data_IF_196592643656
#
_entry.id   IF_196592643656
#
_cell.length_a   1.000
_cell.length_b   1.000
_cell.length_c   1.000
_cell.angle_alpha   90.00
_cell.angle_beta   90.00
_cell.angle_gamma   90.00
#
_symmetry.space_group_name_H-M   'P 1'
#
loop_
_entity.id
_entity.type
_entity.pdbx_description
1 polymer ?
#
# COMPACT_ATOMS: atom_id res chain seq x y z
N UNK A 1 -37.91 11.52 76.17
CA UNK A 1 -37.10 9.86 75.57
C UNK A 1 -37.72 9.48 73.72
N UNK A 2 -38.71 10.77 73.49
CA UNK A 2 -39.00 10.27 72.04
C UNK A 2 -37.99 11.16 70.47
N UNK A 3 -37.90 12.01 71.09
CA UNK A 3 -36.45 12.91 70.17
C UNK A 3 -35.86 11.86 69.72
N UNK A 4 -34.54 11.29 70.43
CA UNK A 4 -33.96 10.37 70.57
C UNK A 4 -34.00 9.10 69.50
N UNK A 5 -35.32 8.79 69.81
CA UNK A 5 -36.05 7.43 69.20
C UNK A 5 -36.07 8.04 67.89
N UNK A 6 -36.54 9.26 67.09
CA UNK A 6 -36.75 9.70 66.26
C UNK A 6 -35.93 10.00 65.14
N UNK A 7 -34.48 10.73 65.93
CA UNK A 7 -32.99 11.01 65.33
C UNK A 7 -32.78 9.63 64.62
N UNK A 8 -32.44 8.30 66.54
CA UNK A 8 -32.02 6.93 65.54
C UNK A 8 -32.54 6.41 64.42
N UNK A 9 -34.19 6.65 64.50
CA UNK A 9 -34.70 6.11 63.41
C UNK A 9 -34.25 6.60 61.71
N UNK A 10 -34.49 7.90 62.02
CA UNK A 10 -34.06 8.71 60.77
C UNK A 10 -32.03 8.45 60.39
N UNK A 11 -31.34 7.90 61.27
CA UNK A 11 -30.27 7.37 60.95
C UNK A 11 -29.88 6.25 60.28
N UNK A 12 -30.85 5.55 61.16
CA UNK A 12 -31.23 4.24 60.63
C UNK A 12 -31.91 3.90 58.99
N UNK A 13 -32.68 4.89 58.88
CA UNK A 13 -33.50 4.90 57.86
C UNK A 13 -32.49 5.42 56.60
N UNK A 14 -31.29 6.45 56.62
CA UNK A 14 -30.65 6.89 55.90
C UNK A 14 -29.42 5.96 55.48
N UNK A 15 -29.21 5.10 56.39
CA UNK A 15 -28.24 4.17 55.96
C UNK A 15 -28.57 2.79 55.42
N UNK A 16 -29.92 2.68 55.16
CA UNK A 16 -30.73 1.72 54.15
C UNK A 16 -30.49 2.53 52.93
N UNK A 17 -30.13 3.21 52.51
CA UNK A 17 -30.13 4.25 51.37
C UNK A 17 -29.02 3.92 50.41
N UNK A 18 -27.97 3.87 51.40
CA UNK A 18 -26.59 3.94 50.53
C UNK A 18 -26.54 3.25 50.11
N UNK A 19 -26.96 1.88 49.85
CA UNK A 19 -26.55 0.69 49.16
C UNK A 19 -26.76 0.81 47.58
N UNK A 20 -28.04 1.83 46.79
CA UNK A 20 -28.26 2.04 45.52
C UNK A 20 -27.99 2.55 44.78
N UNK A 21 -26.55 2.52 44.79
CA UNK A 21 -26.09 3.69 43.49
C UNK A 21 -25.83 2.53 42.61
N UNK A 22 -26.71 2.34 41.65
CA UNK A 22 -26.32 2.15 40.34
C UNK A 22 -25.85 3.31 39.29
N UNK A 23 -25.09 3.57 39.48
CA UNK A 23 -24.17 4.61 38.46
C UNK A 23 -23.31 3.93 37.85
N UNK A 24 -22.83 3.99 36.90
CA UNK A 24 -22.00 3.07 35.82
C UNK A 24 -21.58 1.65 35.78
N UNK A 25 -22.43 1.09 35.26
CA UNK A 25 -21.95 0.05 34.22
C UNK A 25 -20.63 0.29 33.32
N UNK A 26 -19.35 0.19 33.51
CA UNK A 26 -18.04 0.50 32.56
C UNK A 26 -18.99 -0.47 31.73
N UNK A 27 -19.44 0.06 30.31
CA UNK A 27 -19.41 -0.94 29.05
C UNK A 27 -18.41 -1.02 28.58
N UNK A 28 -17.63 -2.14 28.51
CA UNK A 28 -16.20 -2.94 28.46
C UNK A 28 -16.57 -2.19 26.49
N UNK A 29 -15.83 -1.10 26.51
CA UNK A 29 -15.59 -1.25 24.77
C UNK A 29 -14.95 -2.22 23.79
N UNK A 30 -16.05 -2.56 23.23
CA UNK A 30 -15.69 -3.62 22.69
C UNK A 30 -14.81 -3.72 20.95
N UNK A 31 -14.05 -3.02 21.25
CA UNK A 31 -12.58 -2.95 20.70
C UNK A 31 -12.45 -4.71 19.38
N UNK A 32 -13.21 -4.32 18.75
CA UNK A 32 -13.07 -5.46 17.40
C UNK A 32 -11.62 -5.36 16.43
N UNK A 33 -10.43 -6.19 16.67
CA UNK A 33 -9.55 -6.26 16.36
C UNK A 33 -9.89 -7.41 14.56
N UNK A 34 -9.51 -5.97 13.76
CA UNK A 34 -10.24 -6.72 12.09
C UNK A 34 -8.58 -7.43 11.68
N UNK A 35 -8.58 -8.15 10.50
CA UNK A 35 -7.44 -8.85 10.27
C UNK A 35 -7.03 -8.03 8.68
N UNK A 36 -5.74 -7.62 8.75
CA UNK A 36 -5.40 -7.00 7.44
C UNK A 36 -5.73 -7.68 6.29
N UNK A 37 -5.93 -6.62 5.32
CA UNK A 37 -6.51 -7.58 3.92
C UNK A 37 -5.71 -6.29 3.31
N UNK A 38 -4.94 -7.25 2.06
CA UNK A 38 -4.24 -6.40 0.74
C UNK A 38 -5.44 -6.08 0.18
N UNK A 39 -5.65 -4.58 -0.53
CA UNK A 39 -6.52 -4.40 -1.54
C UNK A 39 -5.54 -4.11 -2.62
N UNK A 40 -5.98 -4.64 -3.66
CA UNK A 40 -5.13 -5.08 -5.18
C UNK A 40 -6.12 -4.07 -6.29
N UNK A 41 -5.92 -3.29 -6.64
CA UNK A 41 -6.63 -2.75 -8.04
C UNK A 41 -5.91 -3.00 -9.01
N UNK A 42 -6.68 -4.02 -10.16
CA UNK A 42 -5.75 -3.79 -11.73
C UNK A 42 -6.00 -2.10 -11.83
N UNK A 43 -5.31 -1.19 -11.97
CA UNK A 43 -5.50 0.04 -12.28
C UNK A 43 -5.12 -0.12 -14.40
N UNK A 44 -6.85 -0.69 -14.42
CA UNK A 44 -6.85 -1.22 -16.00
C UNK A 44 -6.44 -0.01 -16.65
N UNK A 45 -5.57 -0.47 -17.82
CA UNK A 45 -5.00 0.31 -18.77
C UNK A 45 -6.07 0.72 -19.84
N UNK A 46 -6.86 1.24 -19.58
CA UNK A 46 -8.13 2.33 -20.22
C UNK A 46 -8.19 2.79 -21.95
N UNK A 47 -6.52 2.81 -22.09
CA UNK A 47 -5.96 3.98 -22.81
C UNK A 47 -4.93 3.28 -24.13
N UNK A 48 -5.37 1.80 -24.16
CA UNK A 48 -4.50 1.03 -25.20
C UNK A 48 -5.63 0.49 -26.31
N UNK A 49 -6.50 0.55 -26.76
CA UNK A 49 -7.33 0.43 -27.92
C UNK A 49 -6.22 0.14 -29.09
N UNK A 50 -5.98 -0.71 -29.36
CA UNK A 50 -4.54 -1.01 -30.58
C UNK A 50 -3.61 -1.01 -30.03
N UNK A 51 -2.92 -1.04 -28.69
CA UNK A 51 -1.91 -1.36 -28.09
C UNK A 51 -1.29 -2.51 -27.97
N UNK A 52 -0.24 -3.20 -27.78
CA UNK A 52 0.59 -4.40 -27.69
C UNK A 52 1.01 -4.21 -26.12
N UNK A 53 0.51 -5.58 -26.10
CA UNK A 53 0.98 -6.00 -24.35
C UNK A 53 1.61 -7.17 -24.51
N UNK A 54 3.02 -7.36 -23.89
CA UNK A 54 3.63 -8.08 -23.78
C UNK A 54 3.82 -8.84 -23.07
N UNK A 55 4.39 -10.08 -22.24
CA UNK A 55 4.26 -10.47 -20.94
C UNK A 55 5.85 -11.42 -20.67
N UNK A 56 6.64 -11.63 -20.40
CA UNK A 56 8.41 -12.27 -20.25
C UNK A 56 7.31 -12.92 -18.92
N UNK A 57 7.69 -14.38 -20.17
CA UNK A 57 7.30 -15.52 -19.22
C UNK A 57 7.99 -15.98 -17.87
N UNK A 58 7.61 -17.28 -17.51
CA UNK A 58 8.39 -17.66 -16.31
C UNK A 58 9.78 -18.25 -16.72
N UNK A 59 10.16 -19.07 -17.92
CA UNK A 59 11.41 -19.25 -18.12
C UNK A 59 12.21 -18.16 -18.71
N UNK A 60 11.85 -17.43 -19.21
CA UNK A 60 12.88 -16.07 -19.73
C UNK A 60 13.02 -15.21 -18.37
N UNK A 61 12.32 -15.12 -16.99
CA UNK A 61 12.56 -14.41 -15.81
C UNK A 61 13.60 -15.29 -15.31
N UNK A 62 13.45 -16.81 -15.55
CA UNK A 62 14.21 -17.76 -14.60
C UNK A 62 15.96 -17.66 -15.06
N UNK A 63 15.97 -17.46 -16.31
CA UNK A 63 17.09 -16.94 -17.37
C UNK A 63 18.27 -16.30 -16.79
N UNK A 64 17.34 -15.24 -16.87
CA UNK A 64 18.02 -13.55 -16.41
C UNK A 64 17.21 -12.89 -15.20
N UNK A 65 17.78 -13.98 -14.13
CA UNK A 65 17.21 -13.46 -12.69
C UNK A 65 18.75 -12.77 -12.51
N UNK A 66 19.43 -12.55 -13.16
CA UNK A 66 20.60 -12.37 -12.44
C UNK A 66 21.19 -10.92 -13.04
N UNK A 67 20.72 -10.89 -14.22
CA UNK A 67 21.28 -9.70 -15.05
C UNK A 67 19.92 -8.50 -15.33
N UNK A 68 20.61 -7.32 -14.80
CA UNK A 68 19.37 -6.02 -15.07
C UNK A 68 18.61 -5.90 -15.91
N UNK A 69 17.77 -5.13 -15.47
CA UNK A 69 16.32 -4.96 -16.46
C UNK A 69 16.17 -4.32 -17.85
N UNK A 70 17.52 -3.97 -18.31
CA UNK A 70 17.84 -3.31 -19.73
C UNK A 70 18.69 -4.52 -20.31
N UNK A 71 18.90 -5.75 -19.61
CA UNK A 71 19.50 -6.86 -20.63
C UNK A 71 18.11 -7.90 -20.42
N UNK A 72 17.42 -8.02 -19.41
CA UNK A 72 16.42 -8.57 -19.47
C UNK A 72 15.32 -8.29 -20.77
N UNK A 73 14.82 -7.03 -21.21
CA UNK A 73 14.25 -6.20 -21.40
C UNK A 73 14.85 -6.31 -23.23
N UNK A 74 16.06 -6.15 -23.14
CA UNK A 74 17.24 -6.09 -24.52
C UNK A 74 16.30 -7.56 -24.88
N UNK A 75 16.43 -8.79 -24.33
CA UNK A 75 16.25 -10.43 -24.55
C UNK A 75 14.92 -10.53 -25.10
N UNK A 76 14.25 -10.67 -24.10
CA UNK A 76 12.86 -10.59 -23.98
C UNK A 76 11.27 -9.95 -24.76
N UNK A 77 12.00 -8.67 -24.85
CA UNK A 77 11.11 -7.41 -25.92
C UNK A 77 11.80 -6.95 -26.67
N UNK A 78 10.18 -6.53 -27.28
CA UNK A 78 10.55 -5.06 -28.44
C UNK A 78 11.01 -3.82 -28.11
N UNK A 79 11.37 -3.50 -26.94
CA UNK A 79 11.50 -2.57 -26.60
C UNK A 79 12.89 -2.03 -27.02
N UNK A 80 12.91 -1.27 -27.59
CA UNK A 80 14.54 -0.79 -27.75
C UNK A 80 15.41 -0.26 -26.70
N UNK A 81 16.44 -0.64 -26.28
CA UNK A 81 16.90 -0.44 -25.15
C UNK A 81 18.34 0.44 -25.66
N UNK A 82 18.74 1.34 -25.00
CA UNK A 82 20.03 2.65 -25.35
C UNK A 82 20.97 2.22 -23.99
N UNK A 83 21.43 1.56 -24.24
CA UNK A 83 22.50 0.93 -23.13
C UNK A 83 24.30 1.29 -23.57
N UNK A 84 24.68 1.79 -22.51
CA UNK A 84 26.09 2.61 -22.33
C UNK A 84 26.72 1.77 -21.97
N UNK A 85 26.55 0.54 -21.79
CA UNK A 85 27.45 -0.39 -21.54
C UNK A 85 27.27 -1.07 -19.94
N UNK A 86 28.09 -2.15 -19.21
CA UNK A 86 28.32 -2.44 -17.89
C UNK A 86 28.18 -1.31 -16.81
N UNK A 87 26.98 -0.93 -16.42
CA UNK A 87 27.16 0.28 -15.29
C UNK A 87 26.78 1.52 -15.54
N UNK A 88 26.80 1.44 -16.85
CA UNK A 88 26.26 2.83 -17.92
C UNK A 88 24.74 2.97 -17.50
N UNK A 89 24.79 4.12 -17.90
CA UNK A 89 22.67 4.77 -17.81
C UNK A 89 22.53 3.59 -19.19
N UNK A 90 21.40 2.78 -19.02
CA UNK A 90 20.44 2.44 -19.51
C UNK A 90 19.17 2.74 -19.68
N UNK A 91 18.42 3.22 -21.25
CA UNK A 91 17.34 4.21 -21.15
C UNK A 91 16.24 3.55 -22.39
N UNK A 92 15.12 3.20 -21.90
CA UNK A 92 14.12 2.77 -23.12
C UNK A 92 13.82 3.60 -24.03
N UNK A 93 13.29 3.19 -25.58
CA UNK A 93 12.73 3.57 -26.26
C UNK A 93 11.75 3.05 -27.21
N UNK A 94 10.88 3.36 -27.74
CA UNK A 94 9.89 2.77 -27.66
C UNK A 94 9.24 3.46 -29.39
N UNK A 95 9.62 2.67 -30.37
CA UNK A 95 9.09 3.40 -31.81
C UNK A 95 9.64 4.62 -32.07
N UNK A 96 10.83 5.05 -31.95
CA UNK A 96 11.20 6.70 -31.94
C UNK A 96 10.93 7.66 -30.67
N UNK A 97 10.23 7.10 -29.82
CA UNK A 97 10.10 7.93 -28.48
C UNK A 97 11.03 7.41 -27.91
N UNK A 98 12.09 8.34 -26.56
CA UNK A 98 13.06 8.33 -26.16
C UNK A 98 12.31 8.15 -24.79
N UNK A 99 12.76 7.89 -23.78
CA UNK A 99 12.88 7.39 -22.68
C UNK A 99 12.01 8.55 -21.57
N UNK A 100 12.18 9.42 -22.44
CA UNK A 100 11.04 10.82 -21.44
C UNK A 100 9.86 10.78 -22.23
N UNK A 101 9.41 10.06 -23.34
CA UNK A 101 8.08 10.22 -23.77
C UNK A 101 7.94 8.68 -23.51
N UNK A 102 8.61 8.16 -22.77
CA UNK A 102 8.05 6.28 -22.94
C UNK A 102 7.64 6.33 -20.60
N UNK A 103 6.57 6.37 -20.86
CA UNK A 103 6.27 6.52 -19.24
C UNK A 103 6.87 4.87 -18.43
N UNK A 104 7.18 4.41 -17.48
CA UNK A 104 7.75 3.27 -16.84
C UNK A 104 6.98 3.07 -15.40
N UNK A 105 5.88 2.69 -15.31
CA UNK A 105 5.26 2.49 -14.56
C UNK A 105 5.74 1.10 -13.29
N UNK A 106 5.65 1.15 -12.03
CA UNK A 106 6.00 0.24 -11.38
C UNK A 106 4.51 0.37 -10.40
N UNK A 107 3.59 -0.52 -10.65
CA UNK A 107 2.71 -0.75 -9.67
C UNK A 107 1.58 0.81 -10.16
N UNK A 108 1.59 1.16 -11.01
CA UNK A 108 0.74 2.27 -11.77
C UNK A 108 1.44 3.91 -11.46
N UNK A 109 2.97 3.75 -10.71
CA UNK A 109 3.84 4.67 -10.03
C UNK A 109 4.38 4.87 -11.00
N UNK A 110 4.80 6.55 -11.47
CA UNK A 110 6.33 6.26 -12.77
C UNK A 110 7.51 6.44 -12.06
N UNK A 111 8.33 5.65 -12.69
CA UNK A 111 9.17 5.46 -12.00
C UNK A 111 10.58 6.16 -12.85
N UNK A 112 10.07 7.13 -13.69
CA UNK A 112 11.03 8.28 -14.42
C UNK A 112 11.55 9.41 -13.26
N UNK A 113 12.91 9.92 -13.09
CA UNK A 113 13.32 11.19 -12.68
C UNK A 113 12.51 11.74 -12.37
N UNK A 114 12.03 12.63 -11.18
CA UNK A 114 11.46 14.41 -11.44
C UNK A 114 12.20 15.27 -11.96
N UNK A 115 13.74 15.58 -11.75
CA UNK A 115 14.68 16.06 -12.93
C UNK A 115 15.32 16.21 -14.30
N UNK A 116 15.22 14.79 -14.31
CA UNK A 116 15.70 14.94 -15.81
C UNK A 116 14.43 13.70 -16.77
N UNK A 117 13.83 13.23 -16.17
CA UNK A 117 12.41 12.46 -16.82
C UNK A 117 12.71 11.01 -17.77
N UNK A 118 14.33 10.82 -16.93
CA UNK A 118 14.48 9.30 -17.56
C UNK A 118 14.31 8.49 -16.50
N UNK A 119 14.35 7.36 -16.97
CA UNK A 119 14.51 6.47 -15.84
C UNK A 119 16.39 5.13 -16.28
N UNK A 120 16.61 4.99 -15.01
CA UNK A 120 18.30 4.19 -15.79
C UNK A 120 17.55 2.56 -15.33
N UNK A 121 17.56 2.14 -16.17
CA UNK A 121 16.84 0.30 -16.24
C UNK A 121 18.40 -0.20 -15.70
N UNK A 122 20.02 0.13 -15.86
CA UNK A 122 21.22 -0.76 -15.53
C UNK A 122 20.34 -1.06 -14.14
N UNK A 123 19.93 -0.05 -13.17
CA UNK A 123 19.93 -0.13 -11.55
C UNK A 123 19.07 -0.65 -11.14
N UNK A 124 17.88 -1.83 -11.93
CA UNK A 124 16.88 -2.41 -11.42
C UNK A 124 17.30 -3.60 -11.98
#
# INVERSE_FOLDING_TARGET
>A
MNYVKTVVVLLVLAMLFVNQSWGQESAMDTTVILQTFTIKDNREVKFAAGGKTEHVDSLGLMINKTVSLDELLSNQSRVGIKSYGAGGLATSSIRGAGSAHTAVLWNGFNLQSPTHGLVDLSLI
#
